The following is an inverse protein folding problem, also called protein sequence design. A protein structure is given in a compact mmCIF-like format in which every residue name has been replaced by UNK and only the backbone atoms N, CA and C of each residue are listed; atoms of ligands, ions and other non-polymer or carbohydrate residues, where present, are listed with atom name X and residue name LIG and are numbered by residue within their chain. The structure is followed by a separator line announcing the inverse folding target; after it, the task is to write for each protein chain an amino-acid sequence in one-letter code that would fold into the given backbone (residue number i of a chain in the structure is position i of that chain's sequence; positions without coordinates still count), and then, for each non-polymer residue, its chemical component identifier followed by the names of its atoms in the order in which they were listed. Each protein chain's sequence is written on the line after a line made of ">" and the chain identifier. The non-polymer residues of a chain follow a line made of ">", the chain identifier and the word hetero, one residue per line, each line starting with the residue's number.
data_IF_892060592865
#
_entry.id   IF_892060592865
#
_cell.length_a   1.000
_cell.length_b   1.000
_cell.length_c   1.000
_cell.angle_alpha   90.00
_cell.angle_beta   90.00
_cell.angle_gamma   90.00
#
_symmetry.space_group_name_H-M   'P 1'
#
loop_
_entity.id
_entity.type
_entity.pdbx_description
1 polymer ?
#
# COMPACT_ATOMS: atom_id res chain seq x y z
N UNK A 1 -9.69 -1.25 -15.99
CA UNK A 1 -9.26 -2.11 -14.60
C UNK A 1 -10.25 -3.45 -14.13
N UNK A 2 -9.91 -4.44 -13.86
CA UNK A 2 -10.28 -5.67 -13.38
C UNK A 2 -9.92 -6.37 -11.79
N UNK A 3 -10.63 -5.99 -10.60
CA UNK A 3 -9.94 -6.16 -9.84
C UNK A 3 -10.23 -7.47 -9.19
N UNK A 4 -9.58 -8.12 -8.37
CA UNK A 4 -9.62 -9.45 -7.74
C UNK A 4 -8.98 -9.91 -6.27
N UNK A 5 -10.04 -10.32 -5.40
CA UNK A 5 -9.50 -10.99 -4.06
C UNK A 5 -8.35 -12.24 -4.71
N UNK A 6 -6.79 -12.18 -4.66
CA UNK A 6 -6.07 -13.14 -5.08
C UNK A 6 -5.00 -13.13 -4.80
N UNK A 7 -4.17 -14.07 -4.04
CA UNK A 7 -2.88 -13.86 -3.79
C UNK A 7 -2.90 -12.29 -3.07
N UNK A 8 -3.25 -11.47 -2.44
CA UNK A 8 -3.12 -9.84 -2.85
C UNK A 8 -4.33 -9.28 -3.36
N UNK A 9 -4.46 -7.99 -2.85
CA UNK A 9 -5.25 -7.39 -4.10
C UNK A 9 -4.85 -7.62 -5.38
N UNK A 10 -5.50 -8.18 -6.44
CA UNK A 10 -5.22 -7.79 -7.95
C UNK A 10 -5.72 -7.16 -8.91
N UNK A 11 -4.75 -5.97 -9.40
CA UNK A 11 -5.28 -5.24 -10.24
C UNK A 11 -5.33 -6.50 -12.31
N UNK A 12 -5.74 -6.27 -12.44
CA UNK A 12 -5.61 -7.18 -14.24
C UNK A 12 -5.98 -6.34 -15.33
N UNK A 13 -5.05 -5.97 -16.06
CA UNK A 13 -5.43 -5.37 -17.69
C UNK A 13 -4.53 -6.43 -18.77
N UNK A 14 -5.77 -6.78 -19.35
CA UNK A 14 -5.28 -8.11 -20.54
C UNK A 14 -4.56 -9.26 -19.57
N UNK A 15 -2.88 -9.14 -20.28
CA UNK A 15 -2.62 -10.15 -19.89
C UNK A 15 -1.61 -10.14 -18.87
N UNK A 16 -1.60 -8.47 -18.40
CA UNK A 16 -0.47 -8.12 -16.82
C UNK A 16 -1.88 -8.27 -15.92
N UNK A 17 -0.69 -7.91 -14.68
CA UNK A 17 -1.62 -8.12 -13.52
C UNK A 17 -0.43 -7.07 -12.48
N UNK A 18 -1.05 -6.66 -11.58
CA UNK A 18 -0.39 -6.01 -10.46
C UNK A 18 -0.69 -6.75 -9.61
N UNK A 19 -0.30 -6.61 -8.08
CA UNK A 19 -0.71 -7.19 -6.77
C UNK A 19 -0.24 -6.43 -5.85
N UNK A 20 -1.28 -5.54 -5.31
CA UNK A 20 -1.18 -4.78 -3.75
C UNK A 20 -1.17 -5.39 -2.54
N UNK A 21 -0.36 -5.72 -1.52
CA UNK A 21 -0.13 -6.08 -0.53
C UNK A 21 -0.02 -8.19 -0.89
N UNK A 22 1.12 -8.58 -1.54
CA UNK A 22 0.84 -9.82 -2.00
C UNK A 22 1.02 -10.51 -1.16
N UNK A 23 0.64 -11.94 -1.25
CA UNK A 23 0.92 -12.67 -0.30
C UNK A 23 2.25 -13.65 -0.36
N UNK A 24 3.16 -13.47 -0.92
CA UNK A 24 4.36 -13.67 -1.17
C UNK A 24 5.16 -12.55 -2.25
N UNK A 25 6.75 -12.69 -1.61
CA UNK A 25 7.35 -11.80 -2.42
C UNK A 25 7.58 -11.61 -4.02
N UNK A 26 7.32 -10.43 -4.83
CA UNK A 26 7.05 -10.82 -6.61
C UNK A 26 7.46 -9.20 -6.79
N UNK A 27 8.51 -9.04 -8.06
CA UNK A 27 8.63 -8.12 -8.75
C UNK A 27 7.00 -7.00 -9.35
N UNK A 28 5.96 -7.82 -9.13
CA UNK A 28 5.10 -7.33 -9.85
C UNK A 28 3.89 -7.01 -8.71
N UNK A 29 4.60 -6.48 -7.44
CA UNK A 29 3.68 -6.61 -6.49
C UNK A 29 4.31 -5.36 -6.16
N UNK A 30 3.35 -4.22 -5.15
CA UNK A 30 3.59 -3.21 -4.43
C UNK A 30 3.05 -3.61 -2.94
N UNK A 31 3.97 -3.04 -1.93
CA UNK A 31 3.41 -3.15 -0.54
C UNK A 31 3.29 -1.87 0.29
N UNK A 32 2.20 -1.72 0.89
CA UNK A 32 1.80 -0.97 1.56
C UNK A 32 2.24 -0.15 2.98
N UNK A 33 3.17 -0.98 3.27
CA UNK A 33 3.60 -1.13 4.69
C UNK A 33 4.52 -1.91 5.34
N UNK A 34 4.70 -1.78 6.75
CA UNK A 34 5.75 -2.52 7.18
C UNK A 34 5.60 -3.61 7.94
N UNK A 35 4.03 -3.78 8.43
CA UNK A 35 3.44 -5.18 8.90
C UNK A 35 3.22 -6.50 8.25
N UNK A 36 4.00 -7.41 9.38
CA UNK A 36 4.00 -8.86 8.55
C UNK A 36 3.22 -9.62 7.71
N UNK A 37 1.79 -9.12 7.94
CA UNK A 37 0.42 -9.15 7.27
C UNK A 37 1.14 -8.79 5.92
N UNK A 38 1.17 -7.58 5.85
CA UNK A 38 1.17 -7.20 4.08
C UNK A 38 2.72 -7.32 3.84
N UNK A 39 3.70 -6.94 4.58
CA UNK A 39 5.27 -6.83 4.11
C UNK A 39 5.85 -8.20 3.53
N UNK A 40 6.08 -7.78 2.32
CA UNK A 40 6.55 -8.94 1.76
C UNK A 40 8.61 -8.14 0.73
N UNK A 41 9.42 -9.47 0.55
CA UNK A 41 10.57 -8.91 -0.28
C UNK A 41 10.32 -9.12 -1.21
N UNK A 42 11.19 -8.60 -2.18
CA UNK A 42 11.28 -8.06 -3.80
C UNK A 42 10.30 -7.44 -4.77
N UNK A 43 9.34 -6.69 -3.60
CA UNK A 43 8.54 -6.03 -3.95
C UNK A 43 8.53 -4.36 -4.33
N UNK A 44 7.88 -3.92 -4.43
CA UNK A 44 7.52 -1.69 -4.64
C UNK A 44 7.01 -1.38 -3.10
N UNK A 45 7.83 -0.83 -2.62
CA UNK A 45 7.66 0.24 -1.57
C UNK A 45 8.41 1.49 -0.87
N UNK A 46 7.60 1.91 0.03
CA UNK A 46 8.69 3.25 0.43
C UNK A 46 9.78 3.26 0.92
N UNK A 47 10.87 3.50 1.47
CA UNK A 47 12.16 3.92 1.32
C UNK A 47 12.03 3.85 2.99
N UNK A 48 11.20 4.34 3.63
CA UNK A 48 10.98 3.72 5.14
C UNK A 48 10.41 2.70 5.32
N UNK A 49 9.65 1.94 4.37
CA UNK A 49 9.22 0.65 5.25
C UNK A 49 9.81 -0.44 4.35
N UNK A 50 10.96 -0.17 3.64
CA UNK A 50 12.23 -0.72 3.34
C UNK A 50 13.39 -0.46 4.00
N UNK A 51 13.32 0.37 5.17
CA UNK A 51 14.46 0.42 6.48
C UNK A 51 13.46 -0.60 7.59
N UNK A 52 12.12 -0.51 7.59
CA UNK A 52 11.36 -1.32 8.31
C UNK A 52 11.69 -3.14 8.31
N UNK A 53 11.57 -3.36 6.76
CA UNK A 53 12.11 -4.56 6.50
C UNK A 53 13.21 -5.19 6.84
N UNK A 54 13.98 -4.36 6.67
CA UNK A 54 15.51 -4.66 7.00
C UNK A 54 15.80 -4.90 8.03
N UNK A 55 15.25 -4.38 9.14
CA UNK A 55 15.38 -4.57 10.58
C UNK A 55 14.67 -5.47 10.93
N UNK A 56 13.41 -6.09 10.44
CA UNK A 56 12.30 -7.19 10.91
C UNK A 56 13.02 -8.41 10.32
N UNK A 57 13.76 -8.44 8.78
CA UNK A 57 13.51 -9.60 8.45
C UNK A 57 15.41 -10.28 7.75
N UNK A 58 16.18 -8.67 7.82
CA UNK A 58 17.29 -8.88 7.42
C UNK A 58 17.57 -8.46 5.41
N UNK A 59 16.43 -8.76 5.49
CA UNK A 59 16.32 -8.74 3.91
C UNK A 59 16.48 -7.18 3.41
N UNK A 60 17.18 -6.93 2.17
CA UNK A 60 17.52 -5.61 1.37
C UNK A 60 16.69 -5.40 0.39
N UNK A 61 16.09 -6.85 -0.01
CA UNK A 61 15.36 -6.84 -1.49
C UNK A 61 14.62 -6.21 -1.59
N UNK A 62 14.14 -5.31 -2.28
CA UNK A 62 13.24 -4.14 -2.54
C UNK A 62 13.34 -3.01 -3.50
N UNK A 63 12.50 -2.77 -4.17
CA UNK A 63 12.25 -1.39 -5.24
C UNK A 63 11.84 -0.24 -4.61
N UNK A 64 12.14 0.76 -4.18
CA UNK A 64 11.87 1.91 -3.45
C UNK A 64 11.33 3.06 -4.22
N UNK A 65 10.36 3.72 -4.13
CA UNK A 65 9.50 4.94 -4.94
C UNK A 65 9.54 6.04 -3.31
N UNK A 66 9.56 6.89 -3.93
CA UNK A 66 9.12 8.40 -2.98
C UNK A 66 7.80 8.59 -3.18
N UNK A 67 7.09 9.03 -2.12
CA UNK A 67 5.61 9.74 -1.99
C UNK A 67 5.51 10.72 -3.15
N UNK A 68 4.38 11.06 -4.02
CA UNK A 68 3.92 11.41 -4.97
C UNK A 68 5.04 11.54 -6.14
N UNK A 69 5.79 10.63 -6.47
CA UNK A 69 6.62 10.20 -7.27
C UNK A 69 5.53 9.30 -8.26
N UNK A 70 5.11 9.17 -9.23
CA UNK A 70 4.58 8.57 -10.04
C UNK A 70 5.23 6.86 -10.94
N UNK A 71 5.39 6.17 -10.86
CA UNK A 71 6.39 5.04 -11.23
C UNK A 71 5.66 3.34 -12.02
N UNK A 72 6.17 3.25 -12.40
CA UNK A 72 5.21 2.31 -13.39
C UNK A 72 5.67 0.29 -12.67
N UNK A 73 4.80 -0.17 -12.72
CA UNK A 73 4.94 -1.99 -12.41
C UNK A 73 4.09 -2.72 -13.71
N UNK A 74 4.84 -3.16 -14.84
CA UNK A 74 4.29 -3.65 -15.91
C UNK A 74 3.46 -2.31 -16.55
N UNK A 75 2.51 -2.26 -17.23
CA UNK A 75 1.67 -1.50 -18.32
C UNK A 75 0.99 -0.65 -17.57
N UNK A 76 1.28 -0.63 -15.85
CA UNK A 76 0.10 -0.04 -14.82
C UNK A 76 0.95 1.12 -14.01
N UNK A 77 0.45 2.50 -13.83
CA UNK A 77 0.92 3.44 -13.64
C UNK A 77 0.51 3.78 -12.23
N UNK A 78 1.92 3.57 -11.15
CA UNK A 78 1.39 4.26 -9.83
C UNK A 78 1.79 5.08 -9.03
N UNK A 79 0.85 5.36 -8.12
CA UNK A 79 1.89 6.37 -6.79
C UNK A 79 1.29 5.99 -5.56
N UNK A 80 2.33 6.21 -4.30
CA UNK A 80 2.41 5.99 -3.39
C UNK A 80 1.87 7.40 -2.72
N UNK A 81 1.11 7.29 -1.64
CA UNK A 81 0.69 8.48 -1.07
C UNK A 81 0.25 8.11 0.90
N UNK A 82 0.75 9.12 1.26
CA UNK A 82 0.96 8.82 2.73
C UNK A 82 -0.48 8.52 3.34
N UNK A 83 -0.27 6.97 4.18
CA UNK A 83 -1.36 6.40 5.02
C UNK A 83 -1.38 6.90 6.43
N UNK A 84 -0.64 7.87 6.87
CA UNK A 84 -0.83 8.34 8.15
C UNK A 84 -0.85 6.59 9.39
N UNK A 85 -0.42 5.73 8.66
CA UNK A 85 -0.57 4.41 9.81
C UNK A 85 0.80 4.36 10.75
N UNK A 86 1.67 4.07 10.11
CA UNK A 86 2.66 3.51 10.73
C UNK A 86 3.58 4.71 9.82
N UNK A 87 5.41 4.12 10.41
CA UNK A 87 6.08 5.00 9.46
C UNK A 87 6.59 4.43 8.14
N UNK A 88 6.27 5.13 7.39
CA UNK A 88 6.37 4.61 5.70
C UNK A 88 4.97 4.37 5.02
N UNK A 89 4.37 4.53 6.05
CA UNK A 89 2.88 3.22 5.37
C UNK A 89 2.19 4.38 3.69
N UNK A 90 1.69 4.08 3.10
CA UNK A 90 1.16 4.46 2.13
C UNK A 90 -0.10 3.81 1.29
N UNK A 91 -1.07 4.73 1.01
CA UNK A 91 -2.01 4.35 0.37
C UNK A 91 -1.75 4.28 -0.95
N UNK A 92 -2.12 3.30 -1.95
CA UNK A 92 -1.75 3.26 -3.22
C UNK A 92 -2.86 3.65 -4.52
N UNK A 93 -2.06 4.41 -5.17
CA UNK A 93 -2.57 4.84 -6.60
C UNK A 93 -3.00 4.26 -7.70
N UNK A 94 -3.49 3.56 -8.29
CA UNK A 94 -3.19 3.03 -9.40
C UNK A 94 -4.62 3.07 -10.48
N UNK A 95 -4.03 4.04 -11.62
CA UNK A 95 -5.16 4.66 -12.39
C UNK A 95 -6.46 4.98 -12.38
N UNK A 96 -6.76 5.43 -10.87
CA UNK A 96 -8.06 5.76 -10.63
C UNK A 96 -8.34 4.85 -9.10
N UNK A 97 -7.92 3.67 -9.16
CA UNK A 97 -8.11 2.82 -7.98
C UNK A 97 -7.26 2.86 -6.82
N UNK A 98 -7.63 3.48 -5.62
CA UNK A 98 -6.92 3.40 -4.70
C UNK A 98 -7.61 2.70 -3.72
N UNK A 99 -6.29 1.95 -3.21
CA UNK A 99 -6.19 0.96 -2.10
C UNK A 99 -5.31 1.35 -0.90
N UNK A 100 -6.44 1.91 0.18
CA UNK A 100 -5.76 2.44 1.39
C UNK A 100 -4.24 1.23 1.78
N UNK A 101 -4.73 0.25 2.12
CA UNK A 101 -3.60 -0.20 2.83
C UNK A 101 -4.39 -0.12 4.14
N UNK A 102 -3.91 -0.23 5.81
CA UNK A 102 -4.39 0.38 7.16
C UNK A 102 -4.02 2.18 6.76
N UNK A 103 -4.39 2.34 7.25
CA UNK A 103 -4.46 4.00 6.92
C UNK A 103 -5.55 4.90 8.31
N UNK A 104 -4.93 6.34 8.54
CA UNK A 104 -4.74 6.91 9.40
C UNK A 104 -5.28 8.35 8.94
N UNK A 105 -6.62 9.02 9.22
CA UNK A 105 -7.02 10.08 8.45
C UNK A 105 -7.01 11.20 9.65
N UNK A 106 -7.07 10.88 10.94
CA UNK A 106 -6.67 11.88 12.32
C UNK A 106 -5.32 12.17 12.33
N UNK A 107 -4.17 11.14 11.21
CA UNK A 107 -2.79 10.82 11.75
C UNK A 107 -1.94 10.72 12.90
N UNK A 108 -1.23 10.70 13.12
CA UNK A 108 -0.18 10.36 14.28
C UNK A 108 1.40 11.04 14.42
N UNK A 109 1.47 11.38 15.57
CA UNK A 109 2.99 12.40 15.46
C UNK A 109 4.21 11.83 14.31
N UNK A 110 4.04 10.32 14.04
CA UNK A 110 5.01 9.43 13.52
C UNK A 110 4.92 9.21 12.58
N UNK A 111 3.73 9.38 11.92
CA UNK A 111 3.56 8.34 10.53
C UNK A 111 2.78 9.72 9.47
N UNK A 112 2.66 10.94 9.88
CA UNK A 112 1.44 12.01 9.25
C UNK A 112 0.32 11.59 9.20
N UNK A 113 -0.61 12.18 7.92
CA UNK A 113 -1.93 11.61 8.22
C UNK A 113 -2.49 11.54 6.48
N UNK A 114 -3.33 10.66 7.17
CA UNK A 114 -3.70 10.35 5.47
C UNK A 114 -5.07 11.21 4.88
N UNK A 115 -4.83 12.13 3.78
CA UNK A 115 -5.58 12.78 2.88
C UNK A 115 -6.41 12.04 1.74
N UNK A 116 -7.51 12.55 1.51
CA UNK A 116 -8.20 12.35 0.71
C UNK A 116 -8.06 11.83 -0.36
N UNK A 117 -7.97 11.32 -1.21
CA UNK A 117 -7.66 11.44 -2.99
C UNK A 117 -9.10 11.10 -4.21
N UNK A 118 -8.86 11.94 -5.03
CA UNK A 118 -9.68 11.33 -6.15
C UNK A 118 -9.48 9.93 -6.34
N UNK A 119 -10.50 9.23 -6.49
CA UNK A 119 -10.57 8.29 -6.90
C UNK A 119 -11.87 7.55 -7.54
N UNK A 120 -11.63 6.84 -8.53
CA UNK A 120 -13.21 6.22 -9.29
C UNK A 120 -13.76 4.68 -8.56
N UNK A 121 -12.51 4.24 -7.93
CA UNK A 121 -12.81 3.62 -7.04
C UNK A 121 -12.00 2.90 -5.70
N UNK A 122 -12.58 2.62 -4.65
CA UNK A 122 -11.71 3.01 -3.32
C UNK A 122 -11.46 1.44 -2.78
N UNK A 123 -10.65 0.74 -2.60
CA UNK A 123 -10.75 -0.25 -2.05
C UNK A 123 -10.01 0.12 -0.17
N UNK A 124 -10.65 0.02 0.52
CA UNK A 124 -10.61 0.67 1.74
C UNK A 124 -10.62 -0.88 2.94
N UNK A 125 -9.48 -0.48 3.80
CA UNK A 125 -9.44 -1.26 5.04
C UNK A 125 -10.79 -1.16 6.17
N UNK A 126 -11.25 -2.00 7.01
CA UNK A 126 -12.51 -2.08 7.57
C UNK A 126 -12.12 -2.47 9.61
N UNK A 127 -11.55 -2.23 9.58
CA UNK A 127 -10.61 -2.64 10.91
C UNK A 127 -11.20 -2.25 11.89
N UNK A 128 -11.78 -0.59 11.84
CA UNK A 128 -12.95 -0.12 12.62
C UNK A 128 -14.46 0.33 12.19
N UNK A 129 -14.79 -0.85 10.87
CA UNK A 129 -15.81 -0.19 10.01
C UNK A 129 -16.90 -0.55 10.70
N UNK A 130 -17.14 -1.05 11.80
CA UNK A 130 -18.66 -1.25 12.85
C UNK A 130 -19.17 0.17 13.38
N UNK A 131 -20.77 0.64 13.95
CA UNK A 131 -20.79 1.73 14.20
C UNK A 131 -20.52 1.54 15.99
N UNK A 132 -20.49 0.85 16.80
CA UNK A 132 -19.80 0.64 17.68
C UNK A 132 -18.46 1.10 17.91
N UNK A 133 -17.63 0.71 16.95
CA UNK A 133 -16.43 1.31 16.96
C UNK A 133 -16.12 2.67 16.73
N UNK A 134 -16.54 3.44 17.94
CA UNK A 134 -15.75 4.37 18.39
C UNK A 134 -14.66 4.94 19.11
N UNK A 135 -13.50 5.25 18.78
CA UNK A 135 -12.74 5.76 19.75
C UNK A 135 -12.17 6.80 20.19
N UNK A 136 -11.76 7.12 21.41
CA UNK A 136 -11.26 8.61 21.46
C UNK A 136 -10.82 8.93 21.10
N UNK A 137 -10.42 10.42 21.02
CA UNK A 137 -9.56 11.63 20.68
C UNK A 137 -7.99 11.65 20.83
#
# INVERSE_FOLDING_TARGET
>A
VEIFDYKGICLKKDKKAIYLDPSSGRPDGAVSHGHSDHLRPKTHMTAPTKDVMIARTGTKKATTHNFHDKFKINDFELEFVSAGHVIGSAMIDCEGVLYTGDYNPYGTVTAGIAKPQNCDTLIVESTYGKPEQVLPD
#
